data_IF_688684565100
#
_entry.id   IF_688684565100
#
_cell.length_a   1.000
_cell.length_b   1.000
_cell.length_c   1.000
_cell.angle_alpha   90.00
_cell.angle_beta   90.00
_cell.angle_gamma   90.00
#
_symmetry.space_group_name_H-M   'P 1'
#
loop_
_entity.id
_entity.type
_entity.pdbx_description
1 polymer ?
#
# COMPACT_ATOMS: atom_id res chain seq x y z
N UNK A 1 39.48 -59.69 20.08
CA UNK A 1 39.29 -58.78 20.55
C UNK A 1 38.69 -57.80 19.54
N UNK A 2 37.47 -57.24 19.59
CA UNK A 2 36.91 -56.99 18.07
C UNK A 2 37.06 -55.52 18.37
N UNK A 3 37.53 -54.69 17.67
CA UNK A 3 37.56 -52.92 17.24
C UNK A 3 36.09 -52.66 17.10
N UNK A 4 35.33 -51.67 17.51
CA UNK A 4 33.97 -50.97 16.74
C UNK A 4 34.37 -49.82 16.60
N UNK A 5 34.39 -49.54 15.27
CA UNK A 5 34.73 -48.48 14.61
C UNK A 5 33.18 -47.47 14.61
N UNK A 6 32.85 -46.78 15.20
CA UNK A 6 31.54 -45.94 15.09
C UNK A 6 32.19 -44.73 14.27
N UNK A 7 31.12 -45.02 12.95
CA UNK A 7 31.30 -44.11 12.05
C UNK A 7 30.55 -42.81 11.90
N UNK A 8 30.63 -42.21 12.75
CA UNK A 8 29.84 -40.31 12.78
C UNK A 8 29.29 -39.88 11.64
N UNK A 9 27.98 -39.76 11.00
CA UNK A 9 27.72 -39.33 9.93
C UNK A 9 27.31 -37.99 10.42
N UNK A 10 28.17 -36.98 9.81
CA UNK A 10 27.66 -35.71 9.74
C UNK A 10 26.68 -35.45 8.95
N UNK A 11 25.48 -35.27 9.32
CA UNK A 11 24.34 -34.56 8.59
C UNK A 11 24.48 -32.83 8.45
N UNK A 12 24.96 -32.43 7.32
CA UNK A 12 25.13 -31.21 7.14
C UNK A 12 23.90 -30.62 6.53
N UNK A 13 22.94 -29.91 7.86
CA UNK A 13 22.02 -29.37 7.21
C UNK A 13 22.15 -28.26 6.20
N UNK A 14 21.79 -28.65 4.98
CA UNK A 14 21.89 -27.22 3.90
C UNK A 14 20.88 -26.51 4.32
N UNK A 15 21.26 -25.23 4.85
CA UNK A 15 20.70 -23.64 4.98
C UNK A 15 20.64 -23.58 3.55
N UNK A 16 19.65 -23.59 2.45
CA UNK A 16 19.19 -23.42 1.46
C UNK A 16 18.88 -21.38 1.64
N UNK A 17 19.37 -20.48 1.47
CA UNK A 17 18.66 -19.32 1.29
C UNK A 17 17.96 -19.16 0.63
N UNK A 18 16.54 -18.95 1.27
CA UNK A 18 15.45 -18.59 -0.36
C UNK A 18 15.50 -17.21 -0.32
N UNK A 19 16.09 -17.12 -1.69
CA UNK A 19 16.31 -16.00 -2.42
C UNK A 19 14.72 -15.14 -2.78
N UNK A 20 14.32 -14.00 -2.62
CA UNK A 20 13.13 -13.37 -2.82
C UNK A 20 13.44 -13.12 -3.61
N UNK A 21 12.22 -13.51 -4.73
CA UNK A 21 11.22 -13.56 -6.19
C UNK A 21 10.38 -12.25 -6.34
N UNK A 22 10.92 -11.99 -7.61
CA UNK A 22 10.37 -10.58 -7.78
C UNK A 22 11.36 -9.33 -7.73
N UNK A 23 10.53 -8.49 -8.15
CA UNK A 23 11.85 -7.24 -8.51
C UNK A 23 12.11 -6.55 -7.33
N UNK A 24 13.54 -5.75 -7.07
CA UNK A 24 14.03 -5.36 -6.07
C UNK A 24 12.70 -4.31 -5.56
N UNK A 25 12.55 -3.98 -4.13
CA UNK A 25 11.26 -3.48 -3.56
C UNK A 25 11.12 -1.76 -3.77
N UNK A 26 10.32 -0.90 -4.10
CA UNK A 26 10.24 0.47 -4.48
C UNK A 26 10.25 1.40 -3.20
N UNK A 27 11.37 2.02 -2.83
CA UNK A 27 11.46 2.74 -2.06
C UNK A 27 10.58 3.43 -1.61
N UNK A 28 10.13 3.71 -0.44
CA UNK A 28 9.05 4.92 -0.35
C UNK A 28 9.64 5.91 0.55
N UNK A 29 10.79 5.91 1.42
CA UNK A 29 11.37 7.09 1.70
C UNK A 29 10.84 7.57 2.33
N UNK A 30 10.53 8.90 3.34
CA UNK A 30 9.60 9.41 4.41
C UNK A 30 7.50 8.88 4.42
N UNK A 31 7.53 8.83 2.68
CA UNK A 31 6.28 8.97 2.89
C UNK A 31 5.89 7.22 3.31
N UNK A 32 6.67 6.29 3.46
CA UNK A 32 6.63 4.92 4.59
C UNK A 32 6.39 5.43 5.78
N UNK A 33 6.02 6.50 6.16
CA UNK A 33 6.02 6.79 7.31
C UNK A 33 4.12 7.00 7.87
N UNK A 34 3.43 6.81 6.65
CA UNK A 34 1.92 7.46 6.73
C UNK A 34 1.41 5.85 6.27
N UNK A 35 -0.18 5.66 6.67
CA UNK A 35 -1.00 5.28 6.32
C UNK A 35 -1.67 5.89 5.18
N UNK A 36 -2.09 7.32 5.63
CA UNK A 36 -2.83 7.96 4.21
C UNK A 36 -1.37 9.32 3.89
N UNK A 37 -0.96 9.56 2.67
CA UNK A 37 -0.51 10.36 2.62
C UNK A 37 -0.77 10.79 1.33
N UNK A 38 -1.37 11.92 0.88
CA UNK A 38 -2.04 13.27 -0.07
C UNK A 38 -1.92 14.44 0.01
N UNK A 39 -2.03 15.03 -1.33
CA UNK A 39 -1.66 16.04 -2.10
C UNK A 39 -2.43 17.13 -1.70
N UNK A 40 -3.72 16.79 -1.46
CA UNK A 40 -5.34 18.17 -2.00
C UNK A 40 -6.34 17.30 -0.73
N UNK A 41 -6.73 16.33 -0.36
CA UNK A 41 -7.80 16.37 0.65
C UNK A 41 -7.26 14.94 0.99
N UNK A 42 -7.50 14.91 2.44
CA UNK A 42 -8.59 13.18 2.78
C UNK A 42 -9.46 13.55 3.40
N UNK A 43 -10.86 13.17 3.16
CA UNK A 43 -11.85 13.07 3.83
C UNK A 43 -12.55 11.53 4.58
N UNK A 44 -13.14 12.03 5.23
CA UNK A 44 -14.21 10.34 6.05
C UNK A 44 -15.21 10.74 6.64
N UNK A 45 -16.06 10.26 5.66
CA UNK A 45 -17.85 11.10 5.84
C UNK A 45 -18.37 9.52 5.69
N UNK A 46 -19.20 8.25 5.88
CA UNK A 46 -19.50 8.32 7.62
C UNK A 46 -17.75 7.94 8.17
N UNK A 47 -17.71 8.13 9.68
CA UNK A 47 -16.48 8.16 10.40
C UNK A 47 -15.72 6.44 10.03
N UNK A 48 -14.41 6.68 9.99
CA UNK A 48 -13.77 5.70 9.46
C UNK A 48 -12.06 4.94 10.55
N UNK A 49 -11.77 4.22 10.39
CA UNK A 49 -10.61 3.54 11.01
C UNK A 49 -9.13 3.31 10.75
N UNK A 50 -8.37 4.24 11.00
CA UNK A 50 -7.39 4.16 10.70
C UNK A 50 -5.99 4.12 11.55
N UNK A 51 -4.91 2.94 11.25
CA UNK A 51 -4.07 3.00 12.29
C UNK A 51 -2.77 3.39 11.70
N UNK A 52 -2.47 4.14 12.31
CA UNK A 52 -1.03 4.73 11.64
C UNK A 52 -1.38 6.22 11.39
N UNK A 53 -0.30 7.17 10.32
CA UNK A 53 -0.45 8.68 10.82
C UNK A 53 -0.97 9.01 8.86
N UNK A 54 -1.69 10.03 9.26
CA UNK A 54 -2.45 10.91 7.97
C UNK A 54 -1.45 11.96 8.11
N UNK A 55 -1.34 12.52 6.30
CA UNK A 55 -0.81 13.57 5.93
C UNK A 55 -1.33 14.15 4.52
N UNK A 56 -1.46 15.83 4.65
CA UNK A 56 -1.71 16.22 3.59
C UNK A 56 -0.63 17.63 3.18
N UNK A 57 0.06 17.47 2.47
CA UNK A 57 0.70 18.70 1.59
C UNK A 57 0.81 18.90 0.09
N UNK A 58 0.53 20.06 -0.40
CA UNK A 58 0.67 21.47 -0.13
C UNK A 58 -0.38 21.77 0.62
N UNK A 59 -1.82 20.80 0.83
CA UNK A 59 -2.91 21.31 1.03
C UNK A 59 -2.84 22.10 2.54
N UNK A 60 -3.84 22.72 3.56
CA UNK A 60 -4.03 22.94 4.56
C UNK A 60 -4.70 21.77 5.53
N UNK A 61 -5.01 22.03 6.54
CA UNK A 61 -5.85 21.41 7.68
C UNK A 61 -6.89 20.85 7.19
N UNK A 62 -7.81 22.09 6.79
CA UNK A 62 -9.29 22.37 6.45
C UNK A 62 -9.49 21.44 5.08
N UNK A 63 -8.32 20.73 4.77
CA UNK A 63 -8.57 19.52 3.72
C UNK A 63 -8.78 18.81 4.27
N UNK A 64 -8.74 18.02 5.97
CA UNK A 64 -8.85 16.97 6.26
C UNK A 64 -10.22 17.37 6.97
N UNK A 65 -10.90 16.27 6.39
CA UNK A 65 -12.61 16.47 6.64
C UNK A 65 -12.88 15.38 6.94
N UNK A 66 -14.13 15.72 7.97
CA UNK A 66 -15.00 14.05 8.81
C UNK A 66 -13.84 13.91 9.94
N UNK A 67 -12.82 14.15 10.22
CA UNK A 67 -12.27 13.74 11.26
C UNK A 67 -12.19 14.12 12.87
N UNK A 68 -13.06 15.76 13.10
CA UNK A 68 -13.14 15.98 14.26
C UNK A 68 -12.18 16.20 15.00
N UNK A 69 -11.27 17.10 14.20
CA UNK A 69 -9.82 17.20 14.59
C UNK A 69 -9.47 17.76 16.41
N UNK A 70 -8.41 17.42 16.63
CA UNK A 70 -8.24 18.21 17.98
C UNK A 70 -6.40 18.57 17.62
N UNK A 71 -6.45 19.71 17.59
CA UNK A 71 -4.84 20.30 17.61
C UNK A 71 -4.33 19.59 18.73
N UNK A 72 -3.00 19.85 18.63
CA UNK A 72 -2.07 19.71 19.69
C UNK A 72 -2.06 20.82 19.99
N UNK A 73 -1.16 21.18 21.46
CA UNK A 73 -0.88 21.81 22.58
C UNK A 73 0.37 22.67 21.59
N UNK A 74 1.55 21.98 20.79
CA UNK A 74 2.06 22.57 19.81
C UNK A 74 1.90 23.08 18.60
N UNK A 75 0.60 23.05 18.24
CA UNK A 75 0.35 23.39 16.80
C UNK A 75 1.18 22.43 15.77
N UNK A 76 1.93 21.33 16.02
CA UNK A 76 2.53 20.51 15.02
C UNK A 76 1.55 19.28 14.77
N UNK A 77 0.67 19.11 15.16
CA UNK A 77 0.22 17.65 14.61
C UNK A 77 -1.42 17.85 15.46
N UNK A 78 -2.42 17.28 14.41
CA UNK A 78 -3.86 17.13 15.25
C UNK A 78 -4.44 15.82 15.76
N UNK A 79 -5.11 15.45 16.67
CA UNK A 79 -5.22 14.14 16.93
C UNK A 79 -6.66 13.69 16.61
N UNK A 80 -7.62 12.58 16.30
CA UNK A 80 -9.08 12.23 16.08
C UNK A 80 -9.04 10.72 16.51
N UNK A 81 -10.66 10.54 17.43
CA UNK A 81 -11.01 9.42 17.60
C UNK A 81 -10.29 8.21 16.57
N UNK A 82 -10.72 8.78 15.23
CA UNK A 82 -10.69 7.59 14.24
C UNK A 82 -9.17 7.17 13.78
N UNK A 83 -8.02 8.04 13.82
CA UNK A 83 -6.57 7.66 13.91
C UNK A 83 -5.81 7.08 15.18
N UNK A 84 -5.22 6.34 15.01
CA UNK A 84 -4.06 5.91 16.14
C UNK A 84 -2.81 6.81 16.31
N UNK A 85 -2.40 7.53 14.65
CA UNK A 85 -1.28 8.31 14.90
C UNK A 85 -1.93 9.34 14.28
N UNK A 86 -0.46 10.21 14.49
CA UNK A 86 -0.94 11.57 13.88
C UNK A 86 -1.49 12.27 12.84
N UNK A 87 -2.57 13.40 12.87
CA UNK A 87 -2.70 13.76 11.66
C UNK A 87 -2.23 15.23 11.22
N UNK A 88 -1.56 15.25 10.25
CA UNK A 88 -0.66 16.50 9.88
C UNK A 88 -0.92 17.24 8.35
N UNK A 89 -0.67 18.21 8.25
CA UNK A 89 -1.47 19.49 7.09
C UNK A 89 0.27 20.52 7.15
N UNK A 90 0.11 21.19 5.82
CA UNK A 90 1.18 21.78 5.29
C UNK A 90 0.89 23.65 5.98
N UNK A 91 0.14 23.25 6.88
CA UNK A 91 0.13 24.70 7.06
C UNK A 91 -0.15 24.52 9.18
N UNK A 92 0.61 23.25 9.51
CA UNK A 92 0.96 23.35 11.01
C UNK A 92 1.77 23.74 11.28
N UNK A 93 2.35 24.16 12.51
CA UNK A 93 3.20 24.77 13.27
C UNK A 93 4.50 24.02 12.63
N UNK A 94 5.99 24.59 12.43
CA UNK A 94 7.64 23.57 12.25
C UNK A 94 7.66 22.90 13.20
N UNK A 95 8.22 21.42 13.04
CA UNK A 95 9.06 21.18 11.40
C UNK A 95 7.87 20.78 10.58
N UNK A 96 6.53 20.75 11.12
CA UNK A 96 5.86 20.02 10.31
C UNK A 96 5.74 20.10 8.40
N UNK A 97 5.21 21.31 8.17
CA UNK A 97 5.27 21.56 6.58
C UNK A 97 6.70 20.93 5.75
N UNK A 98 8.13 21.37 6.02
CA UNK A 98 9.24 20.65 5.65
C UNK A 98 9.21 18.86 5.69
N UNK A 99 8.47 18.26 6.52
CA UNK A 99 8.58 17.01 7.15
C UNK A 99 7.93 16.42 5.96
N UNK A 100 6.31 17.02 5.71
CA UNK A 100 5.47 17.04 4.74
C UNK A 100 6.25 17.07 3.00
N UNK A 101 6.64 18.04 2.74
CA UNK A 101 7.54 18.39 1.31
C UNK A 101 8.35 17.38 1.18
N UNK A 102 9.24 17.13 2.30
CA UNK A 102 10.20 15.40 1.76
C UNK A 102 9.22 14.36 1.84
N UNK A 103 7.93 14.32 2.22
CA UNK A 103 7.06 13.11 2.77
C UNK A 103 6.96 13.10 0.92
N UNK A 104 6.19 14.10 0.37
CA UNK A 104 5.37 14.53 -0.81
C UNK A 104 6.66 14.14 -1.92
N UNK A 105 7.25 14.89 -1.51
CA UNK A 105 9.05 14.63 -2.69
C UNK A 105 9.15 13.12 -2.78
N UNK A 106 9.03 12.24 -1.81
CA UNK A 106 9.57 11.00 -1.34
C UNK A 106 8.41 9.88 -1.90
N UNK A 107 7.04 10.51 -1.99
CA UNK A 107 6.15 9.41 -2.48
C UNK A 107 6.04 9.75 -4.23
N UNK A 108 6.22 11.23 -4.35
CA UNK A 108 6.50 11.52 -6.08
C UNK A 108 7.22 10.18 -6.81
N UNK A 109 8.67 10.58 -6.07
CA UNK A 109 9.72 9.56 -6.07
C UNK A 109 9.68 8.11 -6.28
N UNK A 110 8.92 7.56 -5.43
CA UNK A 110 8.32 5.90 -5.37
C UNK A 110 7.52 5.63 -6.68
N UNK A 111 6.45 6.72 -6.49
CA UNK A 111 5.60 6.27 -7.95
C UNK A 111 6.30 6.57 -9.19
N UNK A 112 7.46 7.35 -9.76
CA UNK A 112 8.47 7.45 -10.96
C UNK A 112 8.93 6.35 -10.59
N UNK A 113 9.33 5.10 -9.55
CA UNK A 113 10.80 4.47 -9.48
C UNK A 113 9.52 3.17 -9.70
N UNK A 114 8.79 3.28 -9.09
CA UNK A 114 7.32 2.14 -9.76
C UNK A 114 7.22 2.06 -11.10
N UNK A 115 6.56 3.17 -11.63
CA UNK A 115 6.07 3.11 -12.55
C UNK A 115 7.10 3.19 -13.80
N UNK A 116 8.44 3.80 -13.83
CA UNK A 116 9.36 3.53 -14.91
C UNK A 116 10.22 2.18 -15.10
N UNK A 117 9.78 1.25 -14.06
CA UNK A 117 10.81 -0.03 -14.31
C UNK A 117 9.68 -0.78 -15.74
N UNK A 118 11.49 -1.17 -16.32
CA UNK A 118 11.11 -1.95 -17.70
C UNK A 118 11.11 -3.63 -17.72
N UNK A 119 11.14 -4.35 -18.54
CA UNK A 119 11.04 -5.72 -18.60
C UNK A 119 9.91 -6.07 -17.87
N UNK A 120 8.88 -6.10 -18.17
CA UNK A 120 7.87 -6.74 -17.11
C UNK A 120 7.51 -8.68 -17.30
N UNK A 121 7.83 -8.97 -16.15
CA UNK A 121 7.79 -10.09 -16.27
C UNK A 121 6.58 -10.81 -16.73
N UNK A 122 5.26 -10.02 -16.31
CA UNK A 122 3.90 -9.81 -16.86
C UNK A 122 3.06 -9.36 -17.38
N UNK A 123 3.04 -9.00 -18.94
CA UNK A 123 2.27 -7.82 -19.70
C UNK A 123 0.81 -8.20 -20.01
N UNK A 124 0.15 -7.46 -20.09
CA UNK A 124 -1.15 -7.77 -20.18
C UNK A 124 -2.40 -8.75 -19.62
N UNK A 125 -1.43 -9.66 -18.93
CA UNK A 125 -2.55 -10.95 -18.41
C UNK A 125 -3.76 -10.64 -17.74
N UNK A 126 -4.34 -11.45 -18.15
CA UNK A 126 -6.17 -12.12 -17.38
C UNK A 126 -6.51 -10.63 -18.75
N UNK A 127 -6.17 -9.78 -19.50
CA UNK A 127 -6.79 -8.25 -19.98
C UNK A 127 -6.97 -7.34 -18.84
N UNK A 128 -6.15 -7.50 -17.98
CA UNK A 128 -6.47 -6.85 -16.94
C UNK A 128 -7.73 -7.08 -15.54
N UNK A 129 -8.38 -8.78 -15.87
CA UNK A 129 -9.55 -8.88 -14.88
C UNK A 129 -8.97 -10.11 -13.97
N UNK A 130 -8.44 -9.83 -13.00
CA UNK A 130 -7.79 -10.33 -11.99
C UNK A 130 -8.53 -11.44 -10.67
N UNK A 131 -10.31 -11.45 -11.22
CA UNK A 131 -10.65 -12.08 -10.14
C UNK A 131 -10.97 -14.13 -10.41
N UNK A 132 -10.54 -14.41 -9.21
CA UNK A 132 -10.33 -15.79 -9.41
C UNK A 132 -9.11 -16.17 -9.78
N UNK A 133 -7.85 -15.57 -9.87
CA UNK A 133 -6.60 -15.86 -10.51
C UNK A 133 -5.15 -15.98 -9.23
N UNK A 134 -4.15 -17.02 -9.32
CA UNK A 134 -2.94 -16.46 -8.42
C UNK A 134 -1.94 -15.79 -9.18
N UNK A 135 -1.62 -14.52 -8.22
CA UNK A 135 -0.46 -13.83 -8.79
C UNK A 135 1.06 -14.24 -8.24
N UNK A 136 1.92 -14.56 -8.75
CA UNK A 136 3.32 -14.96 -8.11
C UNK A 136 3.88 -13.32 -8.18
N UNK A 137 5.23 -14.12 -7.35
CA UNK A 137 5.99 -12.54 -7.11
C UNK A 137 6.46 -11.69 -8.77
N UNK A 138 6.75 -10.60 -8.84
CA UNK A 138 7.16 -10.29 -10.06
C UNK A 138 6.77 -8.79 -10.73
N UNK A 139 7.06 -8.65 -11.61
CA UNK A 139 6.65 -6.97 -12.34
C UNK A 139 5.58 -7.18 -13.38
N UNK A 140 4.96 -6.70 -12.81
CA UNK A 140 3.49 -6.96 -14.17
C UNK A 140 2.83 -5.04 -14.76
N UNK A 141 2.66 -5.60 -15.99
CA UNK A 141 2.26 -4.67 -16.48
C UNK A 141 0.97 -4.24 -17.81
N UNK A 142 0.03 -3.04 -16.90
CA UNK A 142 -1.48 -3.15 -17.92
C UNK A 142 -1.60 -1.71 -18.67
N UNK A 143 -1.28 -1.57 -19.64
CA UNK A 143 -1.83 -0.15 -20.74
C UNK A 143 -2.77 -0.03 -20.15
N UNK A 144 -3.86 -0.35 -19.57
CA UNK A 144 -5.43 -0.49 -19.61
C UNK A 144 -5.84 -0.33 -17.62
N UNK A 145 -7.03 -0.36 -17.63
CA UNK A 145 -7.40 -0.37 -16.17
C UNK A 145 -7.53 -1.81 -16.02
N UNK A 146 -7.32 -2.04 -14.92
CA UNK A 146 -7.52 -3.41 -13.73
C UNK A 146 -8.47 -3.37 -13.16
N UNK A 147 -8.95 -4.69 -12.77
CA UNK A 147 -10.07 -5.01 -11.79
C UNK A 147 -10.26 -6.38 -11.43
N UNK A 148 -11.14 -6.72 -10.33
CA UNK A 148 -11.11 -8.09 -9.83
C UNK A 148 -12.38 -8.08 -9.84
N UNK A 149 -13.41 -8.93 -10.06
CA UNK A 149 -15.19 -8.92 -9.95
C UNK A 149 -15.12 -10.00 -9.10
N UNK A 150 -14.48 -11.30 -8.62
CA UNK A 150 -14.15 -12.41 -8.11
C UNK A 150 -12.89 -12.20 -7.01
N UNK A 151 -12.85 -12.44 -5.61
CA UNK A 151 -11.24 -12.85 -4.92
C UNK A 151 -10.34 -13.39 -5.82
N UNK A 152 -9.35 -13.21 -6.12
CA UNK A 152 -7.91 -13.19 -6.00
C UNK A 152 -6.83 -13.65 -4.79
N UNK A 153 -5.80 -14.47 -5.45
CA UNK A 153 -4.88 -14.31 -4.68
C UNK A 153 -3.17 -13.73 -5.03
N UNK A 154 -2.73 -13.14 -4.11
CA UNK A 154 -1.34 -13.07 -4.31
C UNK A 154 -0.31 -14.16 -3.32
N UNK A 155 0.36 -14.94 -3.87
CA UNK A 155 1.17 -15.61 -3.73
C UNK A 155 2.47 -15.74 -3.70
N UNK A 156 3.46 -16.01 -2.25
CA UNK A 156 4.85 -16.13 -2.42
C UNK A 156 5.27 -15.81 -0.79
N UNK A 157 6.58 -16.04 -0.72
CA UNK A 157 7.29 -15.97 0.50
C UNK A 157 7.30 -14.46 1.12
N UNK A 158 7.58 -14.33 2.52
CA UNK A 158 7.65 -13.24 3.08
C UNK A 158 8.71 -12.23 2.60
N UNK A 159 9.40 -12.42 2.05
CA UNK A 159 10.51 -11.59 1.50
C UNK A 159 10.14 -11.62 -0.14
N UNK A 160 9.75 -11.72 -0.57
CA UNK A 160 8.98 -11.79 -2.16
C UNK A 160 8.43 -10.40 -2.55
N UNK A 161 8.24 -9.90 -3.47
CA UNK A 161 7.90 -8.67 -4.34
C UNK A 161 7.06 -8.59 -5.46
N UNK A 162 6.43 -7.60 -5.28
CA UNK A 162 5.19 -8.04 -6.41
C UNK A 162 5.10 -5.99 -6.84
N UNK A 163 4.94 -5.49 -8.11
CA UNK A 163 4.91 -4.63 -8.53
C UNK A 163 3.71 -4.45 -9.64
N UNK A 164 2.84 -3.70 -9.40
CA UNK A 164 1.83 -3.91 -10.52
C UNK A 164 1.53 -2.35 -11.14
N UNK A 165 1.77 -1.98 -12.75
CA UNK A 165 2.15 -0.94 -13.10
C UNK A 165 0.90 -1.41 -14.08
N UNK A 166 0.12 0.16 -13.73
CA UNK A 166 -1.68 0.33 -13.89
C UNK A 166 -1.35 1.60 -14.52
N UNK A 167 -1.78 1.46 -16.36
CA UNK A 167 -2.07 3.09 -16.66
C UNK A 167 -3.19 3.64 -16.44
N UNK A 168 -4.47 2.49 -16.17
CA UNK A 168 -5.61 3.10 -16.19
C UNK A 168 -5.97 2.81 -14.89
N UNK A 169 -6.97 2.92 -14.62
CA UNK A 169 -7.61 2.78 -13.18
C UNK A 169 -7.69 1.28 -12.50
N UNK A 170 -8.00 1.50 -11.13
CA UNK A 170 -7.77 -0.14 -10.64
C UNK A 170 -8.94 -0.06 -9.50
N UNK A 171 -9.66 -1.10 -10.20
CA UNK A 171 -10.97 -1.63 -8.55
C UNK A 171 -11.15 -2.71 -8.37
N UNK A 172 -11.65 -3.09 -6.88
CA UNK A 172 -12.19 -3.91 -6.09
C UNK A 172 -13.50 -4.07 -6.27
N UNK A 173 -13.74 -5.43 -6.68
CA UNK A 173 -15.92 -4.76 -6.33
C UNK A 173 -16.21 -5.35 -5.47
N UNK A 174 -17.47 -4.87 -5.10
CA UNK A 174 -18.33 -4.73 -3.84
C UNK A 174 -18.09 -6.54 -2.70
N UNK A 175 -17.30 -6.59 -1.83
CA UNK A 175 -17.34 -8.04 -0.99
C UNK A 175 -16.05 -8.72 -1.40
N UNK A 176 -15.59 -8.31 -2.52
CA UNK A 176 -14.05 -9.39 -2.95
C UNK A 176 -12.73 -8.78 -1.91
N UNK A 177 -12.13 -9.59 -2.08
CA UNK A 177 -10.88 -9.48 -1.01
C UNK A 177 -9.53 -10.53 -2.12
N UNK A 178 -8.60 -9.72 -2.18
CA UNK A 178 -7.68 -9.98 -1.99
C UNK A 178 -7.11 -10.84 -0.82
N UNK A 179 -6.50 -12.37 -1.26
CA UNK A 179 -6.16 -13.17 -0.38
C UNK A 179 -4.69 -13.58 -0.55
N UNK A 180 -3.50 -13.07 0.81
CA UNK A 180 -2.50 -13.52 0.86
C UNK A 180 -1.89 -14.80 0.87
N UNK A 181 -1.14 -15.80 0.40
CA UNK A 181 -0.54 -17.04 0.58
C UNK A 181 0.79 -17.11 0.86
N UNK A 182 1.13 -18.10 1.15
CA UNK A 182 2.71 -18.71 1.29
C UNK A 182 3.76 -17.84 1.77
N UNK A 183 3.49 -17.01 3.00
CA UNK A 183 3.64 -15.65 3.46
C UNK A 183 3.61 -14.74 2.73
N UNK A 184 3.36 -14.27 1.67
CA UNK A 184 3.23 -12.88 1.29
C UNK A 184 2.70 -11.92 2.01
N UNK A 185 3.75 -10.53 1.85
CA UNK A 185 2.81 -9.51 2.76
C UNK A 185 2.38 -8.11 1.69
N UNK A 186 1.82 -7.81 2.86
CA UNK A 186 1.17 -6.37 1.93
C UNK A 186 2.42 -5.39 1.67
N UNK A 187 3.26 -5.27 2.71
CA UNK A 187 3.94 -4.27 2.62
C UNK A 187 4.93 -4.63 1.46
N UNK A 188 4.95 -5.43 1.09
CA UNK A 188 6.41 -6.19 -0.31
C UNK A 188 5.24 -6.16 -1.76
N UNK A 189 3.99 -5.68 -1.51
CA UNK A 189 3.27 -5.49 -2.99
C UNK A 189 2.78 -4.44 -3.43
N UNK A 190 2.58 -3.46 -4.45
CA UNK A 190 3.08 -2.13 -4.42
C UNK A 190 2.22 -1.59 -5.86
N UNK A 191 1.39 -1.24 -5.46
CA UNK A 191 -0.03 -0.95 -6.92
C UNK A 191 0.31 0.35 -6.84
N UNK A 192 1.24 0.25 -8.31
CA UNK A 192 1.34 1.70 -9.03
C UNK A 192 0.48 2.06 -10.37
N UNK A 193 -0.22 3.42 -10.11
CA UNK A 193 -1.86 3.45 -10.39
C UNK A 193 -1.57 4.61 -11.11
N UNK A 194 -1.66 5.18 -12.63
CA UNK A 194 -2.30 6.25 -12.88
C UNK A 194 -3.62 7.00 -12.73
N UNK A 195 -4.41 6.21 -13.00
CA UNK A 195 -5.57 6.48 -13.23
C UNK A 195 -6.48 6.54 -11.58
N UNK A 196 -7.38 6.60 -11.65
CA UNK A 196 -8.21 6.21 -10.06
C UNK A 196 -8.21 4.75 -9.05
N UNK A 197 -8.32 5.14 -8.02
CA UNK A 197 -8.32 3.72 -7.44
C UNK A 197 -9.78 4.15 -6.66
N UNK A 198 -10.37 2.22 -7.11
CA UNK A 198 -11.65 2.50 -6.48
C UNK A 198 -12.07 0.94 -5.54
N UNK A 199 -12.31 1.14 -3.96
CA UNK A 199 -11.84 -0.28 -3.31
C UNK A 199 -13.48 -0.43 -2.78
N UNK A 200 -14.39 -1.23 -3.47
CA UNK A 200 -16.13 -0.80 -2.99
C UNK A 200 -16.24 -1.38 -1.84
N UNK A 201 -17.57 -1.23 -1.58
CA UNK A 201 -18.79 -1.28 -0.03
C UNK A 201 -17.86 -2.76 0.19
N UNK A 202 -17.34 -2.96 1.62
CA UNK A 202 -17.14 -4.50 1.99
C UNK A 202 -15.84 -5.31 1.49
N UNK A 203 -15.63 -4.23 0.14
CA UNK A 203 -14.07 -5.34 0.08
C UNK A 203 -13.06 -5.28 0.52
N UNK A 204 -11.90 -6.09 1.01
CA UNK A 204 -10.56 -6.70 1.29
C UNK A 204 -9.27 -6.03 0.38
N UNK A 205 -8.64 -4.92 1.00
CA UNK A 205 -7.39 -4.69 -0.04
C UNK A 205 -6.34 -5.03 0.30
N UNK A 206 -5.27 -5.33 -0.10
CA UNK A 206 -3.34 -5.91 0.25
C UNK A 206 -2.65 -5.38 -0.48
N UNK A 207 -1.55 -4.16 0.02
CA UNK A 207 -0.87 -3.63 -0.50
C UNK A 207 -0.85 -2.33 -0.04
N UNK A 208 0.66 -1.42 -1.09
CA UNK A 208 0.79 -0.35 -0.91
C UNK A 208 0.44 0.07 -2.27
N UNK A 209 -0.67 1.70 -2.27
CA UNK A 209 -1.14 1.83 -3.05
C UNK A 209 -0.54 3.64 -3.27
N UNK A 210 0.54 3.34 -4.80
CA UNK A 210 0.69 4.76 -4.98
C UNK A 210 0.38 5.30 -6.66
N UNK A 211 -0.61 5.87 -5.77
CA UNK A 211 -2.00 6.38 -7.18
C UNK A 211 -1.29 7.75 -7.59
N UNK A 212 -1.65 8.07 -9.01
CA UNK A 212 -1.06 9.41 -9.70
C UNK A 212 -2.81 10.34 -9.43
N UNK A 213 -3.72 9.80 -9.23
CA UNK A 213 -4.87 10.83 -9.12
C UNK A 213 -5.85 9.93 -7.69
N UNK A 214 -6.83 10.48 -7.47
CA UNK A 214 -7.43 10.26 -5.63
C UNK A 214 -7.84 8.36 -6.00
N UNK A 215 -7.87 8.41 -4.78
CA UNK A 215 -8.28 6.67 -3.48
C UNK A 215 -9.51 6.92 -3.30
N UNK A 216 -10.55 6.20 -3.46
CA UNK A 216 -11.45 5.59 -2.47
C UNK A 216 -11.99 4.49 -2.22
N UNK A 217 -11.96 4.55 -0.70
CA UNK A 217 -12.54 3.40 0.05
C UNK A 217 -14.12 3.51 0.12
N UNK A 218 -14.96 2.39 -0.35
CA UNK A 218 -16.06 2.76 -0.20
C UNK A 218 -16.64 1.81 1.55
N UNK A 219 -17.58 1.88 1.72
CA UNK A 219 -18.60 2.08 3.55
C UNK A 219 -18.05 -0.02 3.43
N UNK A 220 -17.41 -0.23 4.56
CA UNK A 220 -16.83 -1.04 5.09
C UNK A 220 -15.58 -1.96 4.53
N UNK A 221 -15.02 -1.19 3.42
CA UNK A 221 -13.84 -1.30 2.74
C UNK A 221 -12.94 -1.66 3.98
N UNK A 222 -11.63 -2.40 3.57
CA UNK A 222 -10.33 -2.22 4.32
C UNK A 222 -9.29 -2.40 3.82
N UNK A 223 -8.10 -1.66 4.00
CA UNK A 223 -6.94 -1.97 3.43
C UNK A 223 -6.08 -2.34 4.06
N UNK A 224 -5.17 -3.70 4.30
CA UNK A 224 -4.05 -3.54 4.74
C UNK A 224 -2.99 -3.26 4.21
N UNK A 225 -2.01 -2.08 4.46
CA UNK A 225 -0.90 -1.47 3.46
C UNK A 225 -1.15 0.14 3.91
N UNK A 226 -0.66 1.04 2.68
CA UNK A 226 -0.61 2.71 3.20
C UNK A 226 -1.09 3.14 1.31
N UNK A 227 -1.77 4.25 1.47
CA UNK A 227 -2.55 4.69 0.51
C UNK A 227 -1.70 6.59 0.47
N UNK A 228 -0.90 6.44 -0.73
CA UNK A 228 0.01 7.07 -0.82
C UNK A 228 -0.18 8.16 -2.30
N UNK A 229 -1.51 9.19 -2.39
CA UNK A 229 -1.72 9.49 -3.82
C UNK A 229 -1.65 10.94 -3.61
N UNK A 230 -1.13 11.51 -5.07
CA UNK A 230 -0.86 12.58 -5.35
C UNK A 230 -2.04 13.58 -5.49
N UNK A 231 -2.85 13.22 -5.10
CA UNK A 231 -4.46 14.02 -5.14
C UNK A 231 -5.40 14.04 -4.00
N UNK A 232 -6.44 13.19 -3.88
CA UNK A 232 -7.16 13.05 -2.51
C UNK A 232 -7.53 11.53 -2.60
N UNK A 233 -7.65 11.91 -1.27
CA UNK A 233 -8.30 10.16 -0.30
C UNK A 233 -9.57 10.34 -0.16
N UNK A 234 -10.62 9.34 -0.15
CA UNK A 234 -11.88 9.78 0.31
C UNK A 234 -12.39 8.44 0.66
N UNK A 235 -12.39 8.19 1.72
CA UNK A 235 -12.85 7.21 2.95
C UNK A 235 -14.22 7.42 3.59
N UNK A 236 -15.33 6.25 3.35
CA UNK A 236 -16.42 5.83 4.03
C UNK A 236 -16.85 4.77 4.34
N UNK A 237 -16.40 5.00 6.00
CA UNK A 237 -16.72 3.86 6.74
C UNK A 237 -15.66 3.02 6.78
N UNK A 238 -14.63 3.32 6.10
CA UNK A 238 -13.35 2.51 6.04
C UNK A 238 -12.35 2.12 6.62
N UNK A 239 -11.71 0.58 6.81
CA UNK A 239 -10.85 0.53 7.92
C UNK A 239 -8.81 0.80 7.03
N UNK A 240 -8.48 1.56 7.57
CA UNK A 240 -6.81 1.36 6.93
C UNK A 240 -5.62 1.19 7.76
N UNK A 241 -4.89 0.06 7.59
CA UNK A 241 -4.06 -0.55 8.88
C UNK A 241 -2.74 -0.49 8.43
N UNK A 242 -1.82 0.73 8.60
CA UNK A 242 -0.34 0.24 7.99
C UNK A 242 0.26 -1.11 8.55
N UNK A 243 0.71 -1.25 7.62
CA UNK A 243 1.64 -2.76 7.23
C UNK A 243 3.05 -2.67 7.32
#
# INVERSE_FOLDING_TARGET
>A
MFSSTYLLAIIALAISSVSAAGPTAVPLGTAGNYAILASTAVSTVPQSAITGAVGISPAAGTFLTGFSLTMSGTGTFSTSTQVTGQLTAADYGTPTPSILTTAIGDMGTAYTNGATRSGPDFLEIYTGALGGTTLLPGLYKWTSSVGASADFTISGTSTDTWIFQIDGTLGLAAGKKITLAGGAQAKNIIWVVAGAVSIQAGAQFEGVILAKTAVTLKTGSSLNGRILAQTSVALQSATVVQK
#
